data_IF_098654696131
#
_entry.id   IF_098654696131
#
_cell.length_a   1.000
_cell.length_b   1.000
_cell.length_c   1.000
_cell.angle_alpha   90.00
_cell.angle_beta   90.00
_cell.angle_gamma   90.00
#
_symmetry.space_group_name_H-M   'P 1'
#
loop_
_entity.id
_entity.type
_entity.pdbx_description
1 polymer ?
#
# COMPACT_ATOMS: atom_id res chain seq x y z
N UNK A 1 17.26 -1.35 -15.50
CA UNK A 1 16.30 -1.69 -14.72
C UNK A 1 17.19 -2.54 -13.52
N UNK A 2 17.07 -2.33 -12.60
CA UNK A 2 17.81 -3.47 -11.75
C UNK A 2 16.42 -3.87 -10.72
N UNK A 3 16.69 -4.85 -10.00
CA UNK A 3 15.61 -5.66 -8.88
C UNK A 3 16.51 -5.97 -7.55
N UNK A 4 15.75 -5.11 -6.66
CA UNK A 4 15.81 -5.37 -4.84
C UNK A 4 14.94 -6.68 -4.78
N UNK A 5 15.09 -7.80 -3.73
CA UNK A 5 14.36 -9.26 -3.69
C UNK A 5 14.12 -8.49 -2.13
N UNK A 6 13.06 -8.11 -1.43
CA UNK A 6 13.10 -7.97 0.39
C UNK A 6 12.10 -8.80 0.33
N UNK A 7 12.47 -9.17 1.73
CA UNK A 7 11.07 -10.31 2.57
C UNK A 7 10.38 -9.48 3.13
N UNK A 8 9.35 -9.89 3.02
CA UNK A 8 8.06 -8.79 2.75
C UNK A 8 7.30 -9.41 4.51
N UNK A 9 8.22 -9.33 5.50
CA UNK A 9 8.07 -10.02 6.89
C UNK A 9 7.72 -8.75 8.40
N UNK A 10 6.86 -9.01 8.79
CA UNK A 10 6.89 -8.08 9.71
C UNK A 10 8.37 -8.05 10.44
N UNK A 11 8.56 -8.93 10.68
CA UNK A 11 10.70 -8.66 11.30
C UNK A 11 11.26 -7.98 10.52
N UNK A 12 11.24 -8.13 9.06
CA UNK A 12 12.20 -7.38 8.56
C UNK A 12 12.09 -5.71 8.13
N UNK A 13 10.42 -5.19 8.97
CA UNK A 13 9.96 -3.58 8.85
C UNK A 13 10.85 -3.03 10.04
N UNK A 14 12.05 -2.88 10.00
CA UNK A 14 12.92 -2.49 10.88
C UNK A 14 13.94 -1.29 9.86
N UNK A 15 14.58 -0.52 11.36
CA UNK A 15 15.60 -0.02 10.64
C UNK A 15 16.79 -0.20 10.02
N UNK A 16 17.04 -1.70 10.66
CA UNK A 16 17.92 -2.44 9.72
C UNK A 16 17.81 -3.19 8.54
N UNK A 17 16.48 -3.32 8.33
CA UNK A 17 15.93 -3.64 7.46
C UNK A 17 15.81 -2.13 5.84
N UNK A 18 15.67 -1.58 6.65
CA UNK A 18 15.70 -0.04 5.38
C UNK A 18 17.29 0.30 5.54
N UNK A 19 18.23 -0.08 6.12
CA UNK A 19 19.59 0.51 6.55
C UNK A 19 19.84 -0.76 4.54
N UNK A 20 19.52 -1.99 5.01
CA UNK A 20 19.87 -2.98 3.83
C UNK A 20 19.24 -2.41 2.40
N UNK A 21 18.00 -2.10 2.29
CA UNK A 21 17.80 -1.51 1.38
C UNK A 21 18.23 -0.26 0.84
N UNK A 22 18.75 0.63 1.40
CA UNK A 22 19.41 1.66 0.99
C UNK A 22 21.11 1.31 1.11
N UNK A 23 21.71 0.38 1.43
CA UNK A 23 23.18 -0.30 0.92
C UNK A 23 22.69 -0.93 -0.70
N UNK A 24 21.60 -1.96 -0.84
CA UNK A 24 21.42 -2.21 -1.74
C UNK A 24 20.83 -1.38 -2.77
N UNK A 25 20.52 -0.32 -3.03
CA UNK A 25 20.02 0.84 -4.03
C UNK A 25 21.37 1.36 -4.35
N UNK A 26 22.37 1.75 -3.13
CA UNK A 26 23.98 2.12 -3.68
C UNK A 26 24.15 1.38 -4.82
N UNK A 27 24.54 0.09 -3.80
CA UNK A 27 25.26 -0.73 -5.03
C UNK A 27 25.01 -1.12 -6.50
N UNK A 28 23.70 -0.71 -6.61
CA UNK A 28 23.07 -0.97 -7.73
C UNK A 28 22.95 0.53 -8.85
N UNK A 29 24.22 1.41 -7.86
CA UNK A 29 23.77 2.65 -8.14
C UNK A 29 22.80 4.02 -8.78
N UNK A 30 22.23 3.41 -7.93
CA UNK A 30 20.82 4.19 -7.98
C UNK A 30 21.32 6.13 -7.67
N UNK A 31 20.94 7.21 -8.57
CA UNK A 31 21.21 8.55 -8.55
C UNK A 31 20.45 9.07 -7.43
N UNK A 32 19.98 10.47 -7.43
CA UNK A 32 18.64 11.08 -6.82
C UNK A 32 18.39 11.27 -7.82
N UNK A 33 18.39 11.03 -9.66
CA UNK A 33 17.05 11.36 -10.46
C UNK A 33 16.68 9.86 -10.43
N UNK A 34 17.18 9.08 -9.74
CA UNK A 34 16.53 7.01 -10.13
C UNK A 34 15.60 7.28 -9.59
N UNK A 35 14.47 6.65 -10.13
CA UNK A 35 13.18 6.26 -9.13
C UNK A 35 12.81 4.40 -8.68
N UNK A 36 12.03 4.39 -7.71
CA UNK A 36 12.45 3.72 -6.90
C UNK A 36 10.72 3.01 -7.19
N UNK A 37 10.61 1.96 -7.70
CA UNK A 37 9.28 0.90 -8.00
C UNK A 37 9.00 -0.04 -6.91
N UNK A 38 8.38 0.01 -5.98
CA UNK A 38 7.81 -0.89 -4.93
C UNK A 38 6.90 -1.85 -4.83
N UNK A 39 6.97 -2.84 -5.38
CA UNK A 39 5.72 -3.80 -5.35
C UNK A 39 5.61 -4.62 -4.48
N UNK A 40 4.80 -4.93 -3.62
CA UNK A 40 4.21 -5.46 -2.40
C UNK A 40 3.07 -5.09 -1.61
N UNK A 41 2.85 -5.68 -0.19
CA UNK A 41 1.98 -5.23 0.98
C UNK A 41 2.65 -4.16 1.35
N UNK A 42 1.83 -4.16 2.81
CA UNK A 42 2.14 -2.52 3.54
C UNK A 42 4.07 -2.43 4.21
N UNK A 43 4.04 -3.96 4.70
CA UNK A 43 5.68 -3.77 4.69
C UNK A 43 6.59 -3.02 3.80
N UNK A 44 6.48 -3.76 2.55
CA UNK A 44 7.29 -3.18 1.62
C UNK A 44 7.07 -1.70 1.43
N UNK A 45 5.42 -1.18 1.29
CA UNK A 45 5.55 0.27 1.36
C UNK A 45 5.95 1.23 2.67
N UNK A 46 5.82 0.67 3.69
CA UNK A 46 6.48 1.39 4.95
C UNK A 46 8.23 1.19 4.90
N UNK A 47 8.36 0.60 4.29
CA UNK A 47 10.06 0.34 4.12
C UNK A 47 10.59 1.29 2.85
N UNK A 48 9.72 0.85 1.68
CA UNK A 48 10.35 1.91 0.34
C UNK A 48 9.93 3.36 0.37
N UNK A 49 8.71 3.37 1.60
CA UNK A 49 8.64 4.80 1.87
C UNK A 49 9.48 5.61 2.59
N UNK A 50 9.86 4.73 3.97
CA UNK A 50 11.03 5.69 4.32
C UNK A 50 12.51 5.74 3.87
N UNK A 51 12.95 4.39 3.26
CA UNK A 51 14.09 4.66 2.15
C UNK A 51 14.30 5.54 0.90
N UNK A 52 12.93 5.48 0.81
CA UNK A 52 12.79 6.81 -0.51
C UNK A 52 13.21 8.14 -0.26
N UNK A 53 12.33 8.45 0.78
CA UNK A 53 12.28 9.36 1.48
C UNK A 53 13.49 10.16 1.96
N UNK A 54 14.48 8.96 2.74
CA UNK A 54 15.92 9.92 3.44
C UNK A 54 17.38 9.17 2.17
N UNK A 55 17.18 8.63 1.12
CA UNK A 55 17.78 7.97 0.28
C UNK A 55 18.78 9.36 -0.59
N UNK A 56 19.48 9.96 -0.47
CA UNK A 56 20.23 11.32 -0.85
C UNK A 56 19.19 12.23 -0.51
N UNK A 57 18.43 12.26 0.45
CA UNK A 57 17.73 13.23 0.90
C UNK A 57 16.42 13.09 0.01
N UNK A 58 15.84 12.23 -0.40
CA UNK A 58 14.60 12.38 -1.40
C UNK A 58 14.87 11.57 -2.42
N UNK A 59 13.85 10.82 -3.13
CA UNK A 59 13.76 10.48 -4.64
C UNK A 59 12.69 9.87 -4.75
N UNK A 60 12.26 9.83 -6.18
CA UNK A 60 10.99 9.57 -6.07
C UNK A 60 10.82 8.36 -6.52
N UNK A 61 9.43 7.64 -6.30
CA UNK A 61 9.11 6.42 -6.24
C UNK A 61 7.96 6.31 -6.63
N UNK A 62 7.25 5.22 -7.05
CA UNK A 62 5.83 4.25 -7.62
C UNK A 62 6.04 3.45 -6.85
N UNK A 63 4.31 3.03 -6.55
CA UNK A 63 4.17 1.99 -5.39
C UNK A 63 2.90 1.16 -6.51
N UNK A 64 2.86 0.14 -6.49
CA UNK A 64 2.07 -1.16 -7.12
C UNK A 64 1.73 -1.94 -5.99
N UNK A 65 0.49 -1.67 -5.13
CA UNK A 65 0.02 -2.20 -3.71
C UNK A 65 -0.05 -4.05 -4.06
N UNK A 66 -0.09 -4.64 -3.77
CA UNK A 66 -0.45 -5.97 -3.92
C UNK A 66 -0.98 -6.84 -2.99
N UNK A 67 -1.83 -5.97 -1.81
CA UNK A 67 -2.67 -6.89 -0.96
C UNK A 67 -3.93 -5.77 -1.11
N UNK A 68 -4.89 -6.51 -0.71
CA UNK A 68 -6.37 -5.98 -0.43
C UNK A 68 -6.08 -4.63 0.34
N UNK A 69 -5.85 -5.00 1.69
CA UNK A 69 -5.88 -3.47 2.79
C UNK A 69 -4.62 -2.48 1.92
N UNK A 70 -3.59 -3.08 1.55
CA UNK A 70 -2.97 -1.57 0.78
C UNK A 70 -3.87 -1.20 -0.75
N UNK A 71 -4.17 -1.94 -1.36
CA UNK A 71 -4.89 -1.57 -2.15
C UNK A 71 -6.02 -0.34 -2.14
N UNK A 72 -7.01 -0.91 -0.83
CA UNK A 72 -8.02 -0.04 -0.30
C UNK A 72 -7.78 1.07 0.65
N UNK A 73 -6.17 1.11 1.19
CA UNK A 73 -6.43 2.28 2.17
C UNK A 73 -4.76 2.98 1.92
N UNK A 74 -3.79 1.76 2.45
CA UNK A 74 -2.00 2.84 2.28
C UNK A 74 -1.75 3.11 1.27
N UNK A 75 -2.15 2.67 0.09
CA UNK A 75 -1.48 3.27 -1.30
C UNK A 75 -1.58 4.75 -1.36
N UNK A 76 -2.56 5.47 -0.71
CA UNK A 76 -2.29 7.00 -1.18
C UNK A 76 -2.22 7.96 -0.14
N UNK A 77 -1.95 6.70 1.17
CA UNK A 77 -1.61 7.70 2.80
C UNK A 77 0.07 8.31 2.49
N UNK A 78 0.98 7.38 2.12
CA UNK A 78 2.16 7.80 1.45
C UNK A 78 2.92 7.95 3.43
N UNK A 79 2.47 7.50 4.34
CA UNK A 79 2.80 7.13 5.83
C UNK A 79 3.62 5.89 5.62
N UNK A 80 4.90 6.40 5.76
CA UNK A 80 5.56 5.20 6.67
C UNK A 80 5.38 4.72 8.06
N UNK A 81 5.82 3.36 8.25
CA UNK A 81 6.00 3.15 10.14
C UNK A 81 6.61 2.02 10.57
N UNK A 82 7.91 2.07 10.84
CA UNK A 82 8.92 1.31 10.78
C UNK A 82 9.51 0.92 12.79
N UNK A 83 9.73 -0.45 12.78
CA UNK A 83 9.30 -1.07 13.99
C UNK A 83 10.97 -0.69 14.73
N UNK A 84 10.94 -0.13 16.08
CA UNK A 84 12.29 -0.52 16.83
C UNK A 84 11.98 -0.93 18.38
N UNK A 85 12.79 -2.12 18.46
CA UNK A 85 13.47 -2.55 19.40
C UNK A 85 12.35 -3.09 19.91
N UNK A 86 11.68 -3.56 19.22
CA UNK A 86 9.93 -4.72 19.78
C UNK A 86 9.09 -3.90 19.89
N UNK A 87 9.28 -2.43 19.41
CA UNK A 87 8.11 -1.40 19.71
C UNK A 87 7.51 -1.19 18.31
N UNK A 88 6.76 -1.70 17.91
CA UNK A 88 5.52 -1.41 16.65
C UNK A 88 5.86 -0.24 16.52
N UNK A 89 5.75 0.53 15.13
CA UNK A 89 5.24 2.03 14.40
C UNK A 89 6.00 2.67 14.61
N UNK A 90 6.78 2.47 15.70
CA UNK A 90 7.52 3.96 16.60
C UNK A 90 8.48 4.76 15.87
N UNK A 91 8.92 4.45 14.73
CA UNK A 91 9.17 5.60 13.71
C UNK A 91 8.79 5.40 12.36
N UNK A 92 8.87 6.69 11.67
CA UNK A 92 8.36 7.17 10.40
C UNK A 92 8.39 8.45 9.49
N UNK A 93 7.90 8.14 8.92
CA UNK A 93 7.44 9.98 7.83
C UNK A 93 6.20 9.50 7.02
N UNK A 94 6.22 10.61 6.61
CA UNK A 94 4.85 10.97 5.59
C UNK A 94 6.00 11.43 4.01
N UNK A 95 5.91 10.12 3.15
CA UNK A 95 6.22 10.94 1.80
C UNK A 95 5.89 10.03 0.49
N UNK A 96 4.65 10.45 0.38
CA UNK A 96 3.88 10.02 -0.94
C UNK A 96 4.40 9.78 -2.35
N UNK A 97 4.20 8.46 -2.88
CA UNK A 97 4.45 7.88 -3.63
C UNK A 97 4.09 9.09 -5.17
N UNK A 98 4.82 9.08 -5.75
CA UNK A 98 4.82 9.97 -7.46
C UNK A 98 3.21 9.38 -7.98
N UNK A 99 3.45 7.87 -8.08
CA UNK A 99 2.43 7.51 -8.91
C UNK A 99 1.87 6.21 -7.83
N UNK A 100 0.89 5.73 -7.55
CA UNK A 100 0.25 4.37 -7.40
C UNK A 100 -0.40 3.59 -8.39
N UNK A 101 0.16 2.70 -8.99
CA UNK A 101 -0.62 1.69 -9.50
C UNK A 101 -1.29 0.74 -8.88
N UNK A 102 -2.38 0.58 -9.23
CA UNK A 102 -3.69 -0.71 -8.54
C UNK A 102 -3.85 -1.17 -9.12
N UNK A 103 -3.42 -3.06 -9.80
CA UNK A 103 -3.96 -3.83 -10.56
C UNK A 103 -4.54 -5.06 -8.97
N UNK A 104 -6.04 -4.46 -9.20
CA UNK A 104 -6.79 -5.53 -8.68
C UNK A 104 -7.04 -6.65 -9.01
N UNK A 105 -6.61 -7.56 -10.00
CA UNK A 105 -6.44 -8.84 -10.41
C UNK A 105 -5.04 -9.87 -9.25
N UNK A 106 -4.15 -8.95 -8.94
CA UNK A 106 -3.35 -9.81 -8.22
C UNK A 106 -4.13 -9.67 -6.49
N UNK A 107 -5.39 -9.31 -6.14
CA UNK A 107 -6.45 -9.41 -5.27
C UNK A 107 -6.41 -10.67 -5.22
N UNK A 108 -6.89 -11.49 -6.34
CA UNK A 108 -6.99 -12.78 -6.93
C UNK A 108 -6.11 -14.07 -6.44
N UNK A 109 -5.10 -13.77 -6.00
CA UNK A 109 -4.08 -14.44 -5.35
C UNK A 109 -4.26 -14.79 -4.20
N UNK A 110 -4.31 -13.94 -3.39
CA UNK A 110 -4.51 -13.55 -1.74
C UNK A 110 -5.60 -14.56 -1.29
N UNK A 111 -5.14 -15.43 0.01
CA UNK A 111 -6.18 -15.97 0.60
C UNK A 111 -7.03 -15.00 1.19
N UNK A 112 -8.20 -15.22 1.29
CA UNK A 112 -9.22 -15.10 1.81
C UNK A 112 -9.16 -14.09 3.22
N UNK A 113 -8.26 -14.46 4.12
CA UNK A 113 -8.61 -14.21 5.39
C UNK A 113 -7.47 -12.75 4.99
N UNK A 114 -6.75 -12.93 3.81
CA UNK A 114 -6.11 -11.21 3.52
C UNK A 114 -6.69 -10.20 2.86
N UNK A 115 -7.97 -10.89 2.17
CA UNK A 115 -8.87 -9.69 1.54
C UNK A 115 -10.04 -9.69 2.83
N UNK A 116 -10.63 -10.31 3.32
CA UNK A 116 -10.89 -9.98 4.62
C UNK A 116 -10.46 -8.61 5.29
N UNK A 117 -9.46 -8.77 5.48
CA UNK A 117 -8.46 -8.14 6.58
C UNK A 117 -8.50 -6.01 5.73
N UNK A 118 -8.48 -6.74 4.49
CA UNK A 118 -8.79 -5.23 3.91
C UNK A 118 -10.11 -4.59 3.78
N UNK A 119 -11.08 -5.41 3.57
CA UNK A 119 -12.46 -5.29 3.50
C UNK A 119 -12.84 -4.30 4.99
N UNK A 120 -12.52 -4.87 5.52
CA UNK A 120 -12.61 -4.77 7.23
C UNK A 120 -12.35 -2.86 7.45
N UNK A 121 -10.92 -2.72 6.94
CA UNK A 121 -10.39 -1.72 6.78
C UNK A 121 -11.35 -0.56 5.98
N UNK A 122 -11.79 -1.02 4.65
CA UNK A 122 -12.77 -0.04 3.97
C UNK A 122 -13.73 0.36 4.44
N UNK A 123 -14.46 -0.51 5.10
CA UNK A 123 -15.80 -0.60 5.81
C UNK A 123 -15.48 0.69 6.89
N UNK A 124 -14.36 0.53 7.63
CA UNK A 124 -14.23 1.59 8.76
C UNK A 124 -13.94 3.25 7.95
N UNK A 125 -13.43 3.22 7.02
CA UNK A 125 -12.98 4.30 5.95
C UNK A 125 -14.43 4.73 5.37
N UNK A 126 -15.34 3.36 4.92
CA UNK A 126 -17.17 4.15 4.24
C UNK A 126 -17.49 4.54 5.11
N UNK A 127 -17.55 4.29 6.35
CA UNK A 127 -18.51 4.03 7.79
C UNK A 127 -18.35 5.60 8.33
N UNK A 128 -16.52 6.12 8.08
CA UNK A 128 -16.38 7.60 8.56
C UNK A 128 -16.80 8.60 7.47
N UNK A 129 -16.99 7.73 6.46
CA UNK A 129 -17.37 8.89 5.11
C UNK A 129 -18.76 9.06 5.40
N UNK A 130 -19.51 8.73 5.99
CA UNK A 130 -20.90 8.18 6.40
C UNK A 130 -21.98 7.55 5.90
N UNK A 131 -23.32 7.56 5.68
CA UNK A 131 -24.21 6.29 5.39
C UNK A 131 -24.13 6.16 3.83
N UNK A 132 -24.44 7.19 3.18
CA UNK A 132 -24.16 7.10 1.93
C UNK A 132 -22.72 6.11 0.98
N UNK A 133 -21.57 6.61 1.97
CA UNK A 133 -20.43 5.50 1.55
C UNK A 133 -20.17 4.49 1.66
N UNK A 134 -20.93 4.09 3.17
CA UNK A 134 -20.82 2.80 4.00
C UNK A 134 -21.91 1.77 2.64
N UNK A 135 -23.69 2.52 2.43
CA UNK A 135 -24.26 1.58 0.99
C UNK A 135 -23.87 1.45 -0.02
N UNK A 136 -22.85 2.01 -0.46
CA UNK A 136 -22.23 1.98 -1.83
C UNK A 136 -20.82 0.93 -1.93
N UNK A 137 -20.52 1.23 -0.47
CA UNK A 137 -19.13 -0.28 -0.67
C UNK A 137 -20.20 -1.67 -0.23
N UNK A 138 -21.38 -1.46 0.75
CA UNK A 138 -22.02 -2.86 0.92
C UNK A 138 -22.42 -3.24 -0.66
N UNK A 139 -23.10 -2.31 -1.31
CA UNK A 139 -23.37 -2.78 -2.40
C UNK A 139 -22.37 -3.17 -3.74
N UNK A 140 -20.90 -2.91 -3.56
CA UNK A 140 -19.94 -3.27 -4.51
C UNK A 140 -18.90 -4.49 -3.89
N UNK A 141 -19.33 -4.73 -2.65
CA UNK A 141 -18.29 -5.74 -2.02
C UNK A 141 -18.73 -7.02 -2.21
N UNK A 142 -20.12 -7.22 -2.56
CA UNK A 142 -20.85 -8.85 -2.60
C UNK A 142 -20.21 -9.00 -3.75
N UNK A 143 -20.30 -8.24 -5.08
CA UNK A 143 -20.33 -8.51 -6.22
C UNK A 143 -18.87 -8.72 -6.46
N UNK A 144 -17.77 -7.78 -5.37
CA UNK A 144 -16.87 -8.26 -5.59
C UNK A 144 -16.13 -9.56 -5.09
N UNK A 145 -16.47 -10.29 -4.31
CA UNK A 145 -16.39 -11.16 -3.40
C UNK A 145 -16.97 -12.60 -4.09
N UNK A 146 -18.33 -12.15 -4.31
CA UNK A 146 -19.38 -13.51 -5.45
C UNK A 146 -18.81 -14.26 -6.86
N UNK A 147 -18.29 -13.15 -7.67
CA UNK A 147 -18.15 -13.80 -9.12
C UNK A 147 -16.40 -13.80 -9.00
N UNK A 148 -16.17 -15.38 -8.87
CA UNK A 148 -14.39 -15.09 -9.29
C UNK A 148 -13.93 -15.35 -10.78
N UNK A 149 -14.88 -13.84 -11.77
CA UNK A 149 -14.21 -14.03 -12.79
C UNK A 149 -13.90 -12.46 -13.54
N UNK A 150 -14.06 -12.13 -14.71
CA UNK A 150 -14.36 -11.02 -14.96
C UNK A 150 -14.88 -9.81 -14.46
N UNK A 151 -16.22 -10.23 -14.29
CA UNK A 151 -17.07 -9.34 -13.30
C UNK A 151 -17.20 -8.94 -11.75
N UNK A 152 -16.29 -9.77 -10.99
CA UNK A 152 -15.72 -9.66 -9.78
C UNK A 152 -14.34 -8.74 -10.07
N UNK A 153 -13.72 -8.87 -11.32
CA UNK A 153 -12.44 -7.50 -11.29
C UNK A 153 -12.84 -6.47 -11.19
N UNK A 154 -14.11 -6.09 -12.35
CA UNK A 154 -14.54 -4.84 -12.57
C UNK A 154 -15.60 -4.29 -11.24
N UNK A 155 -15.86 -5.63 -10.16
CA UNK A 155 -16.41 -4.94 -9.22
C UNK A 155 -15.68 -4.48 -8.49
N UNK A 156 -14.35 -5.12 -7.84
CA UNK A 156 -13.23 -4.71 -7.06
C UNK A 156 -12.97 -3.61 -8.00
N UNK A 157 -12.30 -2.65 -9.20
CA UNK A 157 -12.42 -2.06 -9.48
C UNK A 157 -12.87 -0.63 -9.09
N UNK A 158 -14.30 -0.72 -9.04
CA UNK A 158 -15.43 0.00 -8.55
C UNK A 158 -15.42 0.39 -7.44
N UNK A 159 -14.86 -0.91 -6.37
CA UNK A 159 -15.09 -0.50 -4.94
C UNK A 159 -13.94 -0.06 -4.60
N UNK A 160 -12.34 -0.30 -4.95
CA UNK A 160 -11.06 0.49 -4.67
C UNK A 160 -11.54 1.65 -5.02
N UNK A 161 -11.98 2.12 -6.20
CA UNK A 161 -12.07 3.49 -6.79
C UNK A 161 -12.93 4.16 -5.81
N UNK A 162 -14.25 3.82 -5.09
CA UNK A 162 -14.69 4.16 -4.24
C UNK A 162 -14.57 4.39 -2.86
N UNK A 163 -13.50 3.36 -2.03
CA UNK A 163 -13.07 3.53 -1.32
C UNK A 163 -11.66 4.51 -1.22
N UNK A 164 -11.38 4.44 -2.06
CA UNK A 164 -9.76 5.63 -2.65
C UNK A 164 -10.15 6.94 -2.56
N UNK A 165 -11.55 7.19 -3.02
CA UNK A 165 -12.25 8.50 -3.20
C UNK A 165 -12.67 9.19 -1.71
N UNK A 166 -13.09 8.46 -0.58
CA UNK A 166 -13.54 8.13 0.29
C UNK A 166 -13.03 8.66 0.89
N UNK A 167 -11.13 7.76 1.40
CA UNK A 167 -10.42 8.22 2.06
C UNK A 167 -9.53 9.54 1.75
N UNK A 168 -9.48 9.95 0.26
CA UNK A 168 -9.18 11.06 0.03
C UNK A 168 -9.65 11.99 0.28
N UNK A 169 -10.79 12.15 0.98
CA UNK A 169 -11.26 13.23 1.26
C UNK A 169 -10.64 13.53 2.85
N UNK A 170 -10.40 12.61 3.45
CA UNK A 170 -10.01 12.69 4.82
C UNK A 170 -8.19 13.05 4.72
N UNK A 171 -7.85 12.86 3.77
CA UNK A 171 -6.24 13.49 3.83
C UNK A 171 -5.74 15.20 3.07
N UNK A 172 -7.10 15.27 2.46
CA UNK A 172 -6.94 16.37 1.40
C UNK A 172 -7.46 17.83 2.63
N UNK A 173 -7.85 17.36 4.14
CA UNK A 173 -8.43 18.06 4.43
C UNK A 173 -7.42 18.59 5.77
#
# INVERSE_FOLDING_TARGET
TAMIAFEASESEKTLQGVERLLVEMNALGMKRGSTLAAVGGGVIQDVATLASSIYMRGIPWVYAPTTMMAMLDSCIGGKSSINVTGIKNLVGNIYPPSRAIVDVTLAQSLPVEARVAGYSEAVKICFAGGPAALDRFMELVIPAEMYGNELSSRATVELTHHVLNVKKWFIEI
#
